data_IF_795869052865
#
_entry.id   IF_795869052865
#
_cell.length_a   1.000
_cell.length_b   1.000
_cell.length_c   1.000
_cell.angle_alpha   90.00
_cell.angle_beta   90.00
_cell.angle_gamma   90.00
#
_symmetry.space_group_name_H-M   'P 1'
#
loop_
_entity.id
_entity.type
_entity.pdbx_description
1 polymer ?
#
# COMPACT_ATOMS: atom_id res chain seq x y z
N UNK A 1 9.72 27.62 -19.50
CA UNK A 1 10.44 28.06 -18.42
C UNK A 1 9.09 26.98 -17.18
N UNK A 2 9.95 25.89 -16.51
CA UNK A 2 9.37 24.82 -15.86
C UNK A 2 8.51 25.44 -14.80
N UNK A 3 7.44 25.38 -14.48
CA UNK A 3 7.07 25.82 -13.02
C UNK A 3 6.45 24.72 -12.26
N UNK A 4 7.47 23.99 -12.03
CA UNK A 4 7.28 22.89 -10.63
C UNK A 4 8.38 22.22 -10.16
N UNK A 5 9.42 23.47 -9.44
CA UNK A 5 10.11 23.67 -8.18
C UNK A 5 10.13 23.85 -7.02
N UNK A 6 8.98 23.79 -6.36
CA UNK A 6 8.43 24.43 -4.91
C UNK A 6 8.18 23.45 -4.05
N UNK A 7 8.55 22.11 -3.97
CA UNK A 7 8.70 21.38 -2.54
C UNK A 7 9.88 21.85 -1.81
N UNK A 8 9.61 22.35 -0.93
CA UNK A 8 10.70 22.94 0.37
C UNK A 8 11.62 21.91 0.49
N UNK A 9 12.79 20.98 -0.20
CA UNK A 9 13.90 20.23 0.42
C UNK A 9 13.98 21.33 1.65
N UNK A 10 14.33 20.76 2.69
CA UNK A 10 14.61 20.75 4.02
C UNK A 10 13.68 21.45 5.21
N UNK A 11 12.74 20.85 5.27
CA UNK A 11 11.85 20.98 6.32
C UNK A 11 12.73 19.59 7.52
N UNK A 12 13.13 20.76 8.71
CA UNK A 12 13.72 20.06 9.99
C UNK A 12 13.01 18.81 10.56
N UNK A 13 13.56 17.68 10.76
CA UNK A 13 12.80 16.15 11.07
C UNK A 13 12.21 16.49 12.90
N UNK A 14 12.22 17.49 12.97
CA UNK A 14 11.91 18.12 14.34
C UNK A 14 10.92 19.33 14.73
N UNK A 15 10.08 19.79 14.37
CA UNK A 15 9.31 20.50 14.83
C UNK A 15 8.78 19.38 15.73
N UNK A 16 8.79 19.64 17.00
CA UNK A 16 8.14 19.29 18.16
C UNK A 16 6.49 20.21 17.90
N UNK A 17 5.69 19.78 17.56
CA UNK A 17 4.06 20.03 17.48
C UNK A 17 3.75 19.94 18.72
N UNK A 18 3.68 20.49 19.90
CA UNK A 18 3.29 21.22 21.21
C UNK A 18 1.47 20.37 21.20
N UNK A 19 1.54 18.93 20.82
CA UNK A 19 0.11 18.20 20.59
C UNK A 19 -0.35 18.32 22.66
N UNK A 20 -1.51 19.12 22.90
CA UNK A 20 -2.17 19.44 24.22
C UNK A 20 -2.84 17.38 24.42
N UNK A 21 -1.76 16.86 24.73
CA UNK A 21 -1.59 15.34 25.49
C UNK A 21 -2.58 15.19 26.64
N UNK A 22 -2.77 16.30 27.48
CA UNK A 22 -4.14 16.34 28.27
C UNK A 22 -5.19 16.33 27.70
N UNK A 23 -5.72 17.23 26.75
CA UNK A 23 -6.58 17.00 26.17
C UNK A 23 -6.78 15.73 25.56
N UNK A 24 -5.83 15.58 24.97
CA UNK A 24 -6.29 13.88 24.74
C UNK A 24 -6.28 12.76 25.27
N UNK A 25 -6.05 12.95 26.39
CA UNK A 25 -6.69 11.40 27.54
C UNK A 25 -7.91 12.31 28.18
N UNK A 26 -8.04 13.46 28.20
CA UNK A 26 -9.97 13.85 28.51
C UNK A 26 -10.49 13.14 27.49
N UNK A 27 -10.46 13.69 26.18
CA UNK A 27 -10.92 12.57 25.32
C UNK A 27 -11.43 11.61 25.19
N UNK A 28 -10.44 10.98 25.20
CA UNK A 28 -10.16 9.36 25.58
C UNK A 28 -11.24 8.95 26.94
N UNK A 29 -10.84 8.93 27.78
CA UNK A 29 -11.22 8.97 29.05
C UNK A 29 -12.91 9.35 29.45
N UNK A 30 -13.16 9.95 28.93
CA UNK A 30 -14.54 10.68 28.83
C UNK A 30 -15.62 10.09 27.99
N UNK A 31 -14.95 9.53 26.85
CA UNK A 31 -15.71 8.96 25.53
C UNK A 31 -16.44 7.66 26.14
N UNK A 32 -16.26 6.52 27.39
CA UNK A 32 -16.47 5.80 27.56
C UNK A 32 -16.70 4.32 26.91
N UNK A 33 -16.13 4.92 25.23
CA UNK A 33 -16.24 4.20 24.10
C UNK A 33 -15.04 2.72 24.22
N UNK A 34 -15.61 1.64 24.12
CA UNK A 34 -14.21 0.57 23.76
C UNK A 34 -13.29 0.52 22.52
N UNK A 35 -13.91 1.46 21.35
CA UNK A 35 -13.42 1.42 20.31
C UNK A 35 -13.46 3.14 19.75
N UNK A 36 -11.80 3.91 19.42
CA UNK A 36 -11.97 5.21 19.40
C UNK A 36 -11.92 5.39 17.74
N UNK A 37 -12.40 6.01 17.12
CA UNK A 37 -11.67 6.40 15.63
C UNK A 37 -10.90 8.18 15.91
N UNK A 38 -9.87 7.79 15.49
CA UNK A 38 -9.12 8.83 14.89
C UNK A 38 -9.84 10.25 14.62
N UNK A 39 -10.10 9.55 13.87
CA UNK A 39 -10.81 11.02 12.75
C UNK A 39 -11.92 11.52 13.33
N UNK A 40 -13.34 10.81 14.04
CA UNK A 40 -14.42 11.71 14.20
C UNK A 40 -14.16 12.20 16.25
N UNK A 41 -13.23 11.18 16.35
CA UNK A 41 -13.32 11.14 18.04
C UNK A 41 -12.23 12.09 18.48
N UNK A 42 -10.90 11.74 17.94
CA UNK A 42 -9.89 12.88 17.84
C UNK A 42 -9.18 13.81 17.38
N UNK A 43 -9.52 13.97 16.22
CA UNK A 43 -8.64 15.05 14.57
C UNK A 43 -10.15 16.08 14.83
N UNK A 44 -11.14 16.06 14.80
CA UNK A 44 -12.12 16.94 15.06
C UNK A 44 -12.19 17.95 15.77
N UNK A 45 -11.02 16.79 17.32
CA UNK A 45 -10.65 18.36 18.82
C UNK A 45 -9.38 19.03 18.43
N UNK A 46 -8.78 18.57 17.46
CA UNK A 46 -7.32 19.62 17.39
C UNK A 46 -7.71 20.07 16.14
N UNK A 47 -8.19 19.41 14.94
CA UNK A 47 -8.42 20.95 14.21
C UNK A 47 -9.96 21.20 13.89
N UNK A 48 -9.90 22.64 13.60
CA UNK A 48 -11.40 23.75 13.40
C UNK A 48 -11.93 22.72 11.67
N UNK A 49 -13.08 22.89 11.94
CA UNK A 49 -14.03 22.20 10.67
C UNK A 49 -13.60 23.38 9.28
N UNK A 50 -12.82 22.83 8.43
CA UNK A 50 -12.26 23.84 7.69
C UNK A 50 -11.05 23.57 7.32
N UNK A 51 -10.08 23.52 8.47
CA UNK A 51 -8.95 23.80 9.31
C UNK A 51 -7.71 22.81 8.57
N UNK A 52 -7.41 22.80 6.90
CA UNK A 52 -5.89 21.68 6.76
C UNK A 52 -4.65 21.98 7.33
N UNK A 53 -4.51 21.37 8.82
CA UNK A 53 -3.67 21.22 9.24
C UNK A 53 -2.01 20.48 8.31
N UNK A 54 -2.39 19.67 7.53
CA UNK A 54 -1.76 19.08 6.61
C UNK A 54 -1.26 17.83 7.09
N UNK A 55 -0.39 16.74 6.69
CA UNK A 55 -0.56 15.50 6.44
C UNK A 55 0.71 15.39 7.48
N UNK A 56 1.43 16.41 7.57
CA UNK A 56 2.50 16.05 9.04
C UNK A 56 1.84 16.41 10.37
N UNK A 57 0.65 17.07 10.24
CA UNK A 57 0.42 17.64 12.09
C UNK A 57 -0.57 16.45 12.08
N UNK A 58 -1.40 15.91 11.17
CA UNK A 58 -2.18 14.56 11.25
C UNK A 58 -1.40 13.24 11.60
N UNK A 59 -0.35 12.63 11.12
CA UNK A 59 0.83 12.07 11.48
C UNK A 59 1.45 12.01 13.43
N UNK A 60 1.23 13.28 13.24
CA UNK A 60 2.26 13.85 14.45
C UNK A 60 0.95 13.22 15.89
N UNK A 61 -0.04 13.84 15.14
CA UNK A 61 -1.17 13.15 16.44
C UNK A 61 -1.69 11.88 16.39
N UNK A 62 -1.55 11.38 15.17
CA UNK A 62 -1.70 9.95 15.18
C UNK A 62 -0.93 9.14 15.91
N UNK A 63 0.23 9.75 16.06
CA UNK A 63 1.61 8.94 16.50
C UNK A 63 1.49 9.58 18.48
N UNK A 64 0.77 10.24 18.72
CA UNK A 64 0.76 10.65 20.12
C UNK A 64 -0.42 9.94 20.54
N UNK A 65 -1.81 9.64 19.69
CA UNK A 65 -3.09 9.31 20.02
C UNK A 65 -2.63 7.65 20.29
N UNK A 66 -1.97 7.24 19.27
CA UNK A 66 -1.38 5.49 19.47
C UNK A 66 -0.57 5.68 21.21
N UNK A 67 0.53 6.77 21.09
CA UNK A 67 0.96 6.40 22.73
C UNK A 67 0.09 6.23 24.02
N UNK A 68 -1.19 7.37 23.88
CA UNK A 68 -1.74 7.80 24.84
C UNK A 68 -2.59 6.14 24.94
N UNK A 69 -3.44 6.03 24.35
CA UNK A 69 -4.08 4.76 23.97
C UNK A 69 -2.99 3.69 25.22
N UNK A 70 -2.64 3.29 24.54
CA UNK A 70 -1.25 2.06 24.56
C UNK A 70 -0.70 2.47 26.31
N UNK A 71 -0.69 3.32 26.68
CA UNK A 71 0.48 3.88 27.64
C UNK A 71 -0.84 3.68 29.05
N UNK A 72 -2.03 4.80 28.69
CA UNK A 72 -2.98 5.03 30.04
C UNK A 72 -4.65 3.82 29.50
N UNK A 73 -4.47 3.52 28.23
CA UNK A 73 -6.40 3.16 27.89
C UNK A 73 -6.21 2.02 27.31
N UNK A 74 -5.19 1.07 27.72
CA UNK A 74 -5.09 -0.33 27.15
C UNK A 74 -6.21 -0.91 26.59
N UNK A 75 -7.00 -0.86 27.40
CA UNK A 75 -8.81 -1.60 27.19
C UNK A 75 -9.13 -0.83 25.79
N UNK A 76 -8.63 0.37 25.36
CA UNK A 76 -9.38 0.82 24.21
C UNK A 76 -8.67 0.48 22.93
N UNK A 77 -9.81 0.03 21.86
CA UNK A 77 -9.43 -0.17 20.65
C UNK A 77 -9.17 1.73 19.73
N UNK A 78 -7.62 1.67 19.00
CA UNK A 78 -7.70 2.87 18.80
C UNK A 78 -7.43 2.16 17.30
N UNK A 79 -9.03 3.05 16.39
CA UNK A 79 -8.92 2.78 14.97
C UNK A 79 -8.55 4.00 14.30
N UNK A 80 -7.44 3.96 13.45
CA UNK A 80 -6.45 5.16 12.72
C UNK A 80 -7.43 5.25 11.56
N UNK A 81 -7.74 4.37 11.35
CA UNK A 81 -8.33 4.66 9.71
C UNK A 81 -9.64 3.48 9.49
N UNK A 82 -10.86 3.36 9.97
CA UNK A 82 -11.85 2.05 9.94
C UNK A 82 -11.63 1.37 8.56
N UNK A 83 -11.60 -0.10 9.49
CA UNK A 83 -11.37 -0.97 8.55
C UNK A 83 -12.27 -0.87 7.38
N UNK A 84 -12.11 -1.05 6.17
CA UNK A 84 -13.08 -1.06 4.74
C UNK A 84 -13.78 -2.62 5.34
N UNK A 85 -15.49 -2.24 5.26
CA UNK A 85 -15.99 -2.54 5.50
C UNK A 85 -16.91 -3.51 4.16
N UNK A 86 -17.23 -4.54 3.95
CA UNK A 86 -17.83 -5.32 2.57
C UNK A 86 -18.96 -3.94 2.21
N UNK A 87 -19.47 -3.57 2.57
CA UNK A 87 -20.20 -2.22 2.29
C UNK A 87 -19.74 -1.49 1.58
N UNK A 88 -18.62 -0.79 1.97
CA UNK A 88 -17.67 0.42 1.43
C UNK A 88 -17.33 -0.13 0.26
N UNK A 89 -16.70 -1.30 0.43
CA UNK A 89 -16.14 -1.90 -1.08
C UNK A 89 -16.84 -2.21 -2.13
N UNK A 90 -18.40 -2.71 -1.57
CA UNK A 90 -19.10 -3.11 -3.02
C UNK A 90 -19.68 -1.67 -3.55
N UNK A 91 -19.74 -0.51 -2.73
CA UNK A 91 -19.83 1.03 -2.98
C UNK A 91 -18.95 1.55 -3.97
N UNK A 92 -17.85 1.28 -3.36
CA UNK A 92 -16.72 2.00 -4.71
C UNK A 92 -16.21 1.02 -5.72
N UNK A 93 -16.74 -0.24 -5.86
CA UNK A 93 -16.55 -1.39 -6.82
C UNK A 93 -18.03 -0.81 -7.57
N UNK A 94 -18.87 -0.65 -7.35
CA UNK A 94 -20.14 -0.21 -7.97
C UNK A 94 -19.68 1.64 -8.43
N UNK A 95 -19.29 2.40 -7.96
CA UNK A 95 -19.23 3.69 -9.04
C UNK A 95 -17.75 3.28 -9.84
N UNK A 96 -17.04 2.19 -9.75
CA UNK A 96 -16.17 2.26 -10.57
C UNK A 96 -16.36 1.80 -11.82
N UNK A 97 -17.11 0.62 -11.61
CA UNK A 97 -17.57 0.11 -12.71
C UNK A 97 -19.18 1.18 -13.46
N UNK A 98 -19.71 1.87 -13.07
CA UNK A 98 -20.53 3.08 -13.31
C UNK A 98 -19.96 4.30 -14.05
N UNK A 99 -18.89 4.51 -13.52
CA UNK A 99 -17.78 5.31 -14.50
C UNK A 99 -16.70 4.20 -15.61
N UNK A 100 -16.97 3.78 -15.70
CA UNK A 100 -15.80 2.63 -16.96
C UNK A 100 -14.70 2.57 -16.45
N UNK A 101 -14.61 2.88 -14.99
CA UNK A 101 -13.28 3.18 -14.43
C UNK A 101 -12.62 1.65 -14.18
N UNK A 102 -13.42 0.75 -14.16
CA UNK A 102 -12.74 -0.93 -13.89
C UNK A 102 -12.16 -1.38 -14.87
N UNK A 103 -11.00 -2.62 -13.80
CA UNK A 103 -10.00 -2.54 -15.53
C UNK A 103 -9.11 -1.70 -15.73
N UNK A 104 -8.84 -0.12 -15.68
CA UNK A 104 -7.81 0.66 -16.03
C UNK A 104 -7.05 0.56 -14.45
N UNK A 105 -5.69 0.92 -15.23
CA UNK A 105 -4.60 1.25 -14.43
C UNK A 105 -5.05 2.45 -13.28
N UNK A 106 -4.65 2.45 -11.97
CA UNK A 106 -4.62 3.20 -11.09
C UNK A 106 -4.61 4.41 -11.44
N UNK A 107 -3.39 5.00 -12.60
CA UNK A 107 -2.97 6.12 -12.62
C UNK A 107 -3.87 6.94 -13.93
N UNK A 108 -5.18 6.15 -14.47
CA UNK A 108 -5.74 6.41 -15.45
C UNK A 108 -7.39 6.75 -15.28
N UNK A 109 -7.58 6.32 -13.52
CA UNK A 109 -8.67 6.32 -13.53
C UNK A 109 -8.97 8.11 -12.65
N UNK A 110 -10.17 8.14 -13.00
CA UNK A 110 -10.75 9.62 -12.14
C UNK A 110 -11.38 9.68 -10.91
N UNK A 111 -9.77 9.43 -10.23
CA UNK A 111 -10.04 9.19 -8.86
C UNK A 111 -10.98 10.82 -7.99
N UNK A 112 -10.64 12.05 -8.70
CA UNK A 112 -11.34 13.28 -8.45
C UNK A 112 -13.32 12.62 -8.38
N UNK A 113 -13.81 12.14 -9.39
CA UNK A 113 -15.21 12.02 -9.53
C UNK A 113 -15.32 10.64 -8.51
N UNK A 114 -14.42 9.78 -8.65
CA UNK A 114 -14.79 8.45 -7.74
C UNK A 114 -15.02 8.76 -6.08
N UNK A 115 -13.69 9.69 -5.80
CA UNK A 115 -13.86 10.20 -4.72
C UNK A 115 -15.24 11.19 -4.30
N UNK A 116 -15.55 11.94 -5.85
CA UNK A 116 -17.11 13.17 -4.98
C UNK A 116 -18.18 12.12 -4.92
N UNK A 117 -17.86 11.05 -5.75
CA UNK A 117 -19.42 9.92 -5.69
C UNK A 117 -19.19 9.03 -4.69
N UNK A 118 -17.89 8.53 -4.45
CA UNK A 118 -18.16 7.91 -2.93
C UNK A 118 -18.54 8.80 -1.91
N UNK A 119 -18.27 9.68 -1.19
CA UNK A 119 -18.98 10.34 -0.05
C UNK A 119 -20.15 10.68 -0.96
N UNK A 120 -20.93 10.98 -1.26
CA UNK A 120 -22.16 11.30 -1.87
C UNK A 120 -22.97 10.02 -1.25
N UNK A 121 -22.61 8.72 -1.44
CA UNK A 121 -23.62 7.04 -1.85
C UNK A 121 -22.92 6.81 0.01
N UNK A 122 -22.02 7.07 0.65
CA UNK A 122 -21.54 7.07 1.70
C UNK A 122 -21.70 8.08 2.95
N UNK A 123 -21.86 9.22 2.69
CA UNK A 123 -22.69 10.13 3.39
C UNK A 123 -21.84 10.45 4.26
N UNK A 124 -20.47 10.65 4.41
CA UNK A 124 -19.34 11.05 4.75
C UNK A 124 -17.68 10.84 4.19
N UNK A 125 -17.32 11.38 4.97
CA UNK A 125 -15.77 12.30 4.30
C UNK A 125 -14.33 11.62 4.66
N UNK A 126 -15.13 10.37 5.30
CA UNK A 126 -14.12 9.55 6.16
C UNK A 126 -12.32 9.11 5.26
N UNK A 127 -12.41 8.49 4.43
CA UNK A 127 -11.57 8.09 3.35
C UNK A 127 -11.82 9.62 2.21
N UNK A 128 -9.90 9.76 2.11
CA UNK A 128 -9.44 10.24 0.96
C UNK A 128 -9.20 9.34 0.00
N UNK A 129 -8.72 10.20 -1.11
CA UNK A 129 -8.77 9.76 -2.99
C UNK A 129 -7.65 8.79 -2.46
N UNK A 130 -6.47 8.71 -1.61
CA UNK A 130 -5.71 7.82 -1.51
C UNK A 130 -5.61 6.41 -0.86
N UNK A 131 -7.09 6.14 -0.11
CA UNK A 131 -7.51 5.53 0.63
C UNK A 131 -8.48 4.59 -0.61
N UNK A 132 -8.92 5.37 -1.44
CA UNK A 132 -9.96 4.79 -2.76
C UNK A 132 -8.89 4.11 -3.52
N UNK A 133 -7.61 5.03 -3.89
CA UNK A 133 -6.80 4.03 -4.82
C UNK A 133 -6.45 3.03 -4.10
N UNK A 134 -5.72 3.08 -2.91
CA UNK A 134 -5.09 1.36 -2.46
C UNK A 134 -5.71 0.45 -2.06
N UNK A 135 -7.07 0.70 -1.72
CA UNK A 135 -8.09 -0.04 -1.69
C UNK A 135 -8.79 -0.64 -3.04
N UNK A 136 -8.80 0.23 -4.20
CA UNK A 136 -8.79 -0.69 -5.58
C UNK A 136 -7.65 -1.19 -6.21
N UNK A 137 -6.45 -0.46 -6.17
CA UNK A 137 -5.45 -1.56 -6.57
C UNK A 137 -5.00 -2.86 -5.96
N UNK A 138 -5.48 -2.86 -4.47
CA UNK A 138 -4.87 -3.67 -3.50
C UNK A 138 -6.09 -4.98 -3.17
N UNK A 139 -7.15 -4.52 -3.45
CA UNK A 139 -8.39 -5.09 -2.92
C UNK A 139 -9.90 -5.33 -4.24
N UNK A 140 -9.76 -4.73 -5.18
CA UNK A 140 -10.70 -4.46 -6.57
C UNK A 140 -10.45 -4.72 -7.58
N UNK A 141 -9.52 -4.46 -7.84
CA UNK A 141 -8.79 -4.64 -9.43
C UNK A 141 -8.29 -6.15 -9.09
N UNK A 142 -9.52 -7.19 -9.91
CA UNK A 142 -9.55 -7.97 -10.80
C UNK A 142 -8.36 -9.05 -11.01
N UNK A 143 -7.22 -8.23 -11.73
CA UNK A 143 -5.73 -8.44 -11.80
C UNK A 143 -5.06 -8.98 -10.48
N UNK A 144 -5.32 -8.31 -9.42
CA UNK A 144 -4.99 -8.12 -7.99
C UNK A 144 -5.67 -9.35 -7.27
N UNK A 145 -7.11 -9.54 -7.72
CA UNK A 145 -8.08 -10.34 -6.94
C UNK A 145 -8.62 -11.06 -7.96
N UNK A 146 -8.86 -12.25 -7.90
CA UNK A 146 -9.58 -13.53 -8.49
C UNK A 146 -11.39 -13.53 -7.61
N UNK A 147 -12.44 -13.75 -8.45
CA UNK A 147 -13.57 -13.39 -7.66
C UNK A 147 -13.48 -14.92 -7.00
N UNK A 148 -14.34 -14.61 -5.38
CA UNK A 148 -14.45 -15.94 -4.44
C UNK A 148 -13.74 -15.78 -3.45
N UNK A 149 -12.48 -16.00 -3.49
CA UNK A 149 -11.27 -15.93 -2.14
C UNK A 149 -10.10 -15.34 -2.39
N UNK A 150 -9.77 -14.47 -0.81
CA UNK A 150 -8.61 -14.69 -0.76
C UNK A 150 -7.72 -15.23 -1.08
N UNK A 151 -7.03 -16.00 -1.85
CA UNK A 151 -6.04 -16.36 -2.43
C UNK A 151 -4.56 -16.03 -1.76
N UNK A 152 -3.82 -16.59 -0.59
CA UNK A 152 -2.49 -15.64 -0.89
C UNK A 152 -1.66 -16.09 -1.73
N UNK A 153 -1.51 -15.24 -2.73
CA UNK A 153 -0.31 -15.55 -3.72
C UNK A 153 0.52 -16.95 -3.51
N UNK A 154 0.72 -18.31 -3.67
CA UNK A 154 1.66 -18.88 -3.50
C UNK A 154 2.69 -18.35 -4.17
N UNK A 155 3.68 -17.86 -4.25
CA UNK A 155 4.87 -17.54 -4.84
C UNK A 155 5.63 -18.71 -5.10
N UNK A 156 6.13 -19.32 -6.57
CA UNK A 156 7.32 -19.66 -7.06
C UNK A 156 8.63 -19.34 -6.47
N UNK A 157 9.08 -20.69 -6.01
CA UNK A 157 10.59 -20.61 -6.38
C UNK A 157 11.50 -19.25 -6.75
N UNK A 158 11.38 -19.21 -7.83
CA UNK A 158 11.52 -18.30 -8.96
C UNK A 158 10.94 -17.13 -8.74
N UNK A 159 9.97 -16.39 -8.10
CA UNK A 159 9.46 -15.50 -8.12
C UNK A 159 9.71 -14.88 -6.86
N UNK A 160 9.82 -15.68 -5.81
CA UNK A 160 10.76 -15.61 -4.44
C UNK A 160 12.55 -15.17 -4.36
N UNK A 161 13.20 -15.92 -5.21
CA UNK A 161 14.56 -15.39 -5.96
C UNK A 161 14.54 -14.17 -6.38
N UNK A 162 13.70 -13.78 -7.60
CA UNK A 162 13.02 -12.74 -8.15
C UNK A 162 12.83 -11.18 -7.12
N UNK A 163 12.33 -11.44 -5.89
CA UNK A 163 12.01 -10.75 -5.07
C UNK A 163 13.09 -10.31 -4.57
N UNK A 164 14.02 -11.38 -3.61
CA UNK A 164 14.70 -11.25 -2.99
C UNK A 164 15.77 -10.11 -4.11
N UNK A 165 16.15 -10.98 -5.40
CA UNK A 165 17.26 -10.32 -5.72
C UNK A 165 17.08 -8.64 -6.19
N UNK A 166 15.64 -8.31 -6.80
CA UNK A 166 15.32 -6.79 -7.05
C UNK A 166 15.66 -6.23 -5.48
N UNK A 167 15.29 -6.82 -4.51
CA UNK A 167 14.92 -5.93 -2.93
C UNK A 167 16.94 -5.81 -2.56
N UNK A 168 17.78 -7.03 -2.83
CA UNK A 168 19.24 -6.86 -2.74
C UNK A 168 19.85 -5.66 -3.36
N UNK A 169 19.49 -5.54 -4.60
CA UNK A 169 20.04 -4.26 -5.76
C UNK A 169 19.74 -3.04 -5.29
N UNK A 170 18.76 -2.90 -4.28
CA UNK A 170 18.03 -1.77 -3.63
C UNK A 170 17.68 -0.67 -4.93
N UNK A 171 17.45 -0.94 -5.95
CA UNK A 171 17.38 0.42 -6.88
C UNK A 171 15.99 0.24 -7.18
N UNK A 172 15.06 -0.29 -6.58
CA UNK A 172 13.60 0.08 -7.60
C UNK A 172 12.97 -0.30 -5.68
N UNK A 173 11.57 0.57 -5.68
CA UNK A 173 10.15 0.41 -4.79
C UNK A 173 9.88 -0.91 -5.19
N UNK A 174 8.94 -1.43 -3.95
CA UNK A 174 8.36 -2.71 -3.50
C UNK A 174 7.05 -2.48 -4.57
N UNK A 175 6.62 -1.40 -5.42
CA UNK A 175 5.51 -1.44 -6.35
C UNK A 175 6.31 -1.48 -8.01
N UNK A 176 7.37 -1.26 -8.02
CA UNK A 176 8.23 -1.46 -9.11
C UNK A 176 8.62 -3.45 -9.00
N UNK A 177 8.92 -3.99 -8.06
CA UNK A 177 9.01 -5.41 -7.73
C UNK A 177 7.63 -5.86 -8.46
N UNK A 178 7.04 -5.29 -7.79
CA UNK A 178 5.26 -5.79 -7.91
C UNK A 178 4.71 -5.77 -9.16
N UNK A 179 5.26 -4.46 -10.20
CA UNK A 179 4.77 -4.44 -11.61
C UNK A 179 5.83 -5.05 -12.14
N UNK A 180 6.93 -5.43 -12.19
CA UNK A 180 7.89 -6.18 -12.57
C UNK A 180 7.20 -7.54 -12.91
N UNK A 181 7.02 -8.13 -11.31
CA UNK A 181 6.41 -9.81 -11.18
C UNK A 181 5.27 -10.09 -11.98
N UNK A 182 4.25 -9.24 -11.59
CA UNK A 182 2.74 -9.26 -12.03
C UNK A 182 3.04 -9.19 -14.11
N UNK A 183 4.15 -8.65 -14.60
CA UNK A 183 4.18 -8.61 -16.09
C UNK A 183 4.52 -10.07 -16.08
N UNK A 184 5.42 -10.72 -15.00
CA UNK A 184 5.76 -12.15 -15.70
C UNK A 184 4.70 -12.98 -15.28
N UNK A 185 3.80 -13.05 -14.48
CA UNK A 185 2.39 -13.37 -14.41
C UNK A 185 1.62 -13.81 -15.40
N UNK A 186 1.37 -12.30 -15.88
CA UNK A 186 0.58 -11.85 -17.02
C UNK A 186 0.94 -12.61 -18.31
N UNK A 187 2.43 -12.76 -18.41
CA UNK A 187 2.96 -13.47 -19.83
C UNK A 187 2.66 -15.27 -19.08
N UNK A 188 2.78 -15.74 -18.43
CA UNK A 188 2.81 -17.13 -17.79
C UNK A 188 1.09 -17.69 -18.12
N UNK A 189 0.44 -16.57 -17.66
CA UNK A 189 -1.21 -16.85 -18.06
C UNK A 189 -1.70 -17.13 -19.22
N UNK A 190 -0.97 -15.83 -19.63
CA UNK A 190 -1.40 -16.18 -21.46
C UNK A 190 -0.97 -16.88 -22.16
N UNK A 191 0.45 -17.78 -21.76
CA UNK A 191 0.56 -18.86 -22.35
C UNK A 191 -0.32 -20.09 -21.34
N UNK A 192 -0.18 -20.06 -20.06
CA UNK A 192 -1.38 -21.35 -19.79
C UNK A 192 -2.56 -21.20 -20.31
N UNK A 193 -3.34 -20.10 -20.69
CA UNK A 193 -4.57 -20.12 -21.08
C UNK A 193 -4.26 -20.83 -23.14
N UNK A 194 -3.14 -20.40 -23.15
CA UNK A 194 -2.88 -20.90 -25.21
C UNK A 194 -2.63 -22.37 -24.57
N UNK A 195 -2.38 -22.88 -23.65
CA UNK A 195 -2.35 -24.84 -23.56
C UNK A 195 -3.44 -25.40 -23.37
N UNK A 196 -3.71 -24.91 -22.13
CA UNK A 196 -5.61 -25.39 -21.96
C UNK A 196 -5.84 -24.34 -20.90
N UNK A 197 -7.50 -24.02 -21.67
CA UNK A 197 -8.18 -22.94 -20.71
C UNK A 197 -8.27 -23.69 -19.44
N UNK A 198 -8.33 -24.92 -18.70
CA UNK A 198 -8.40 -25.39 -17.31
C UNK A 198 -7.37 -25.02 -16.38
N UNK A 199 -6.16 -24.34 -16.99
CA UNK A 199 -5.48 -24.42 -15.81
C UNK A 199 -5.71 -23.44 -15.23
N UNK A 200 -5.41 -23.63 -13.66
CA UNK A 200 -6.01 -22.27 -12.86
C UNK A 200 -4.61 -21.10 -12.87
N UNK A 201 -5.21 -19.71 -13.03
CA UNK A 201 -4.44 -18.23 -13.14
C UNK A 201 -3.45 -18.29 -12.34
N UNK A 202 -2.42 -18.10 -12.14
CA UNK A 202 -1.49 -17.15 -11.16
C UNK A 202 -1.97 -15.97 -10.83
N UNK A 203 -2.60 -15.62 -9.83
CA UNK A 203 -2.84 -13.83 -9.28
C UNK A 203 -1.68 -13.34 -9.45
N UNK A 204 -1.78 -11.95 -9.79
CA UNK A 204 -1.17 -10.63 -9.13
C UNK A 204 -0.43 -10.59 -7.70
N UNK A 205 0.28 -10.16 -7.67
CA UNK A 205 0.71 -9.69 -6.10
C UNK A 205 0.96 -8.33 -5.59
N UNK A 206 0.63 -8.13 -4.96
CA UNK A 206 0.82 -6.62 -4.19
C UNK A 206 2.26 -6.43 -3.92
N UNK A 207 2.60 -4.67 -3.90
CA UNK A 207 3.85 -4.29 -3.29
C UNK A 207 3.89 -4.99 -1.73
N UNK A 208 2.50 -4.66 -1.11
CA UNK A 208 2.26 -5.51 0.52
C UNK A 208 2.56 -6.97 0.69
N UNK A 209 1.91 -7.98 -0.21
CA UNK A 209 2.10 -8.67 -0.16
C UNK A 209 4.04 -9.91 -0.35
N UNK A 210 4.49 -8.82 -1.54
CA UNK A 210 5.70 -9.05 -1.90
C UNK A 210 6.80 -8.72 -0.59
N UNK A 211 6.41 -7.56 0.14
CA UNK A 211 7.47 -6.78 1.46
C UNK A 211 7.22 -8.24 2.56
N UNK A 212 5.80 -8.65 2.43
CA UNK A 212 5.75 -9.74 3.77
C UNK A 212 6.23 -10.84 3.28
N UNK A 213 6.42 -11.24 1.97
CA UNK A 213 7.07 -12.09 1.51
C UNK A 213 8.65 -12.50 1.66
N UNK A 214 9.13 -10.95 1.72
CA UNK A 214 10.54 -10.99 1.51
C UNK A 214 10.99 -10.87 2.83
N UNK A 215 10.47 -10.59 3.95
CA UNK A 215 10.62 -10.43 5.23
C UNK A 215 10.23 -11.44 5.92
N UNK A 216 9.29 -12.10 5.74
CA UNK A 216 9.23 -14.08 5.93
C UNK A 216 10.77 -14.64 5.90
N UNK A 217 10.98 -14.82 4.53
CA UNK A 217 11.86 -15.52 4.05
C UNK A 217 12.97 -15.01 4.41
N UNK A 218 13.55 -13.89 4.48
CA UNK A 218 14.93 -12.96 5.14
C UNK A 218 14.66 -13.44 6.56
N UNK A 219 13.30 -13.54 7.32
CA UNK A 219 13.59 -14.31 8.54
C UNK A 219 13.61 -15.48 8.98
N UNK A 220 13.46 -16.10 8.21
CA UNK A 220 14.28 -17.97 7.80
C UNK A 220 15.68 -18.88 8.06
N UNK A 221 16.47 -17.58 7.26
CA UNK A 221 17.63 -17.31 7.23
C UNK A 221 17.91 -17.78 5.96
N UNK A 222 18.84 -17.49 5.42
CA UNK A 222 20.12 -18.30 4.85
C UNK A 222 20.06 -18.82 3.48
N UNK A 223 18.75 -19.77 3.00
CA UNK A 223 19.04 -20.16 1.78
C UNK A 223 19.23 -19.39 0.42
N UNK A 224 18.20 -18.76 0.73
CA UNK A 224 17.35 -17.46 -0.60
C UNK A 224 18.25 -16.33 -0.92
N UNK A 225 18.43 -16.05 -0.02
CA UNK A 225 19.92 -14.81 0.24
C UNK A 225 21.33 -15.12 -0.71
N UNK A 226 21.21 -16.45 -0.21
CA UNK A 226 22.87 -17.39 -0.31
C UNK A 226 22.63 -16.95 -2.07
N UNK A 227 21.41 -18.05 -2.78
CA UNK A 227 21.33 -17.71 -4.30
C UNK A 227 21.08 -16.74 -5.01
N UNK A 228 20.41 -15.68 -4.29
CA UNK A 228 20.47 -14.19 -4.66
C UNK A 228 21.59 -13.72 -4.85
N UNK A 229 22.77 -13.38 -4.26
CA UNK A 229 23.92 -13.40 -4.13
C UNK A 229 24.97 -14.14 -5.43
N UNK A 230 24.85 -15.34 -5.58
CA UNK A 230 25.57 -16.20 -6.28
C UNK A 230 25.16 -16.02 -8.23
N UNK A 231 23.62 -15.47 -7.72
CA UNK A 231 22.94 -15.04 -9.51
C UNK A 231 23.30 -13.65 -9.94
N UNK A 232 23.67 -12.22 -8.90
CA UNK A 232 23.79 -11.14 -8.89
C UNK A 232 25.34 -11.24 -9.21
N UNK A 233 26.28 -12.14 -8.70
CA UNK A 233 27.64 -12.35 -8.71
C UNK A 233 27.92 -12.75 -10.95
N UNK A 234 27.19 -13.66 -10.62
CA UNK A 234 27.00 -14.67 -12.24
C UNK A 234 26.15 -13.15 -13.35
N UNK A 235 25.52 -12.50 -12.80
CA UNK A 235 25.22 -11.42 -13.92
C UNK A 235 26.56 -10.68 -14.33
N UNK A 236 26.88 -10.23 -12.50
CA UNK A 236 28.34 -9.23 -13.38
C UNK A 236 29.43 -10.19 -13.77
N UNK A 237 29.37 -11.34 -13.86
CA UNK A 237 30.49 -11.77 -14.79
C UNK A 237 30.61 -11.74 -15.65
N UNK A 238 28.67 -11.66 -16.39
CA UNK A 238 28.27 -11.74 -18.09
C UNK A 238 27.97 -10.34 -18.31
N UNK A 239 28.38 -9.64 -17.83
CA UNK A 239 28.31 -8.00 -18.21
C UNK A 239 30.05 -7.97 -18.80
N UNK A 240 30.66 -8.47 -17.27
CA UNK A 240 32.18 -7.98 -17.69
C UNK A 240 32.38 -8.66 -19.21
N UNK A 241 32.04 -9.92 -19.40
CA UNK A 241 32.19 -10.89 -20.50
C UNK A 241 31.72 -10.01 -21.82
N UNK A 242 30.44 -9.55 -21.64
CA UNK A 242 29.65 -8.54 -22.69
C UNK A 242 30.88 -7.52 -23.58
N UNK A 243 31.43 -7.08 -22.28
CA UNK A 243 32.70 -5.30 -22.48
C UNK A 243 33.56 -6.15 -23.27
N UNK A 244 34.24 -7.48 -22.64
CA UNK A 244 35.58 -7.79 -23.82
C UNK A 244 35.02 -8.33 -25.15
N UNK A 245 33.76 -8.34 -25.44
CA UNK A 245 33.48 -9.10 -26.93
C UNK A 245 33.55 -7.26 -27.86
N UNK A 246 33.52 -6.63 -27.06
CA UNK A 246 33.09 -5.32 -27.92
C UNK A 246 34.45 -4.38 -28.12
N UNK A 247 35.26 -5.15 -27.97
CA UNK A 247 36.74 -4.42 -28.22
C UNK A 247 37.43 -5.42 -29.15
N UNK A 248 36.78 -5.48 -30.56
CA UNK A 248 37.59 -5.55 -31.90
C UNK A 248 37.26 -4.87 -32.76
#
# INVERSE_FOLDING_TARGET
MSQFDNFPKNQPQSMQMDVDVDKMKTIIGESGKSEINFKEDIWTHFTKDGEDKGIVHRRTLQKKCRQVVKSHYPYVKLVISRHWTDKEEKILKNILDKMGEMDKITSEIDWKGVHSQFIEKVGRFDRDKKALQERYRNYIYHKVRLPGDRKKPVFTEDQIKSIIYYREKKEIGWKEISDKLNDSIDRQNEVNKAIDKNIELIPHCTAGQIKNKYSTEIKKGLYALAKAAELVEIEKKLEKMNVNYITI
#
